data_IF_805854963799
#
_entry.id   IF_805854963799
#
_cell.length_a   1.000
_cell.length_b   1.000
_cell.length_c   1.000
_cell.angle_alpha   90.00
_cell.angle_beta   90.00
_cell.angle_gamma   90.00
#
_symmetry.space_group_name_H-M   'P 1'
#
loop_
_entity.id
_entity.type
_entity.pdbx_description
1 polymer ?
#
# COMPACT_ATOMS: atom_id res chain seq x y z
N UNK A 1 35.34 8.48 24.90
CA UNK A 1 35.41 8.14 23.29
C UNK A 1 33.77 7.98 22.90
N UNK A 2 32.97 9.04 22.55
CA UNK A 2 31.81 9.08 21.55
C UNK A 2 31.10 8.12 21.26
N UNK A 3 29.83 8.48 22.11
CA UNK A 3 28.15 8.03 21.81
C UNK A 3 28.15 7.77 19.82
N UNK A 4 26.98 6.88 20.04
CA UNK A 4 26.23 7.61 18.84
C UNK A 4 25.98 6.27 17.37
N UNK A 5 25.76 5.13 18.35
CA UNK A 5 25.14 3.97 17.23
C UNK A 5 23.50 4.48 16.47
N UNK A 6 23.75 5.11 15.99
CA UNK A 6 22.16 5.49 15.03
C UNK A 6 21.53 3.70 14.50
N UNK A 7 20.84 2.88 15.12
CA UNK A 7 20.36 2.21 14.80
C UNK A 7 18.51 2.42 14.45
N UNK A 8 18.50 2.76 13.78
CA UNK A 8 17.04 3.43 13.36
C UNK A 8 16.60 1.74 12.97
N UNK A 9 16.33 0.82 13.88
CA UNK A 9 15.48 -0.43 13.82
C UNK A 9 13.74 -0.14 13.41
N UNK A 10 13.76 0.46 12.92
CA UNK A 10 11.99 0.43 12.73
C UNK A 10 11.28 -1.11 12.62
N UNK A 11 10.78 -1.30 14.27
CA UNK A 11 10.41 -2.46 14.72
C UNK A 11 9.38 -3.32 13.87
N UNK A 12 9.60 -4.65 13.60
CA UNK A 12 8.76 -5.54 12.51
C UNK A 12 7.38 -4.71 12.79
N UNK A 13 6.41 -4.64 13.93
CA UNK A 13 5.24 -3.89 14.24
C UNK A 13 4.97 -2.80 13.49
N UNK A 14 6.14 -1.83 13.40
CA UNK A 14 5.89 -0.39 12.94
C UNK A 14 5.95 -0.78 11.53
N UNK A 15 6.41 -1.98 10.72
CA UNK A 15 5.99 -1.93 9.32
C UNK A 15 5.07 -2.73 9.22
N UNK A 16 4.10 -3.59 9.52
CA UNK A 16 3.35 -4.23 9.64
C UNK A 16 1.84 -3.25 9.34
N UNK A 17 2.00 -2.44 10.66
CA UNK A 17 0.87 -0.90 10.83
C UNK A 17 0.82 -0.05 9.49
N UNK A 18 2.34 -0.35 9.03
CA UNK A 18 2.61 0.78 8.10
C UNK A 18 2.18 -0.14 6.71
N UNK A 19 2.32 -1.52 6.53
CA UNK A 19 1.35 -2.06 5.37
C UNK A 19 0.06 -2.03 5.20
N UNK A 20 -0.23 -2.12 6.74
CA UNK A 20 -1.95 -1.88 6.82
C UNK A 20 -2.47 -1.24 6.45
N UNK A 21 -2.40 0.03 6.95
CA UNK A 21 -2.65 1.39 6.81
C UNK A 21 -2.37 1.92 5.03
N UNK A 22 -1.27 1.06 4.46
CA UNK A 22 -1.38 1.28 3.03
C UNK A 22 -2.71 0.60 2.50
N UNK A 23 -2.61 -0.83 2.82
CA UNK A 23 -3.81 -1.46 2.27
C UNK A 23 -4.84 -1.01 2.38
N UNK A 24 -5.31 -0.30 3.33
CA UNK A 24 -6.74 0.14 3.70
C UNK A 24 -6.91 1.32 2.57
N UNK A 25 -5.91 2.31 2.55
CA UNK A 25 -5.45 3.44 1.93
C UNK A 25 -6.00 3.01 0.05
N UNK A 26 -5.48 1.87 -0.50
CA UNK A 26 -5.78 1.00 -1.68
C UNK A 26 -7.43 0.61 -1.59
N UNK A 27 -7.86 -0.05 -0.73
CA UNK A 27 -9.34 -0.13 -0.48
C UNK A 27 -10.17 1.07 -0.91
N UNK A 28 -10.12 2.33 -0.24
CA UNK A 28 -10.43 3.85 -0.08
C UNK A 28 -10.58 3.93 -1.69
N UNK A 29 -8.76 4.47 -2.09
CA UNK A 29 -8.51 5.01 -3.65
C UNK A 29 -9.60 3.65 -4.82
N UNK A 30 -9.85 2.32 -4.45
CA UNK A 30 -10.67 1.71 -5.41
C UNK A 30 -12.01 2.06 -5.20
N UNK A 31 -12.44 1.90 -3.97
CA UNK A 31 -13.81 2.58 -4.02
C UNK A 31 -14.24 3.47 -4.72
N UNK A 32 -13.31 4.50 -4.29
CA UNK A 32 -13.50 5.68 -4.79
C UNK A 32 -13.00 6.15 -6.40
N UNK A 33 -12.28 5.00 -6.54
CA UNK A 33 -12.59 4.87 -8.48
C UNK A 33 -13.90 4.37 -9.19
N UNK A 34 -14.34 3.49 -8.37
CA UNK A 34 -15.83 2.52 -8.69
C UNK A 34 -16.77 3.56 -8.88
N UNK A 35 -16.69 4.67 -7.61
CA UNK A 35 -17.40 5.95 -8.02
C UNK A 35 -17.48 7.30 -9.10
N UNK A 36 -16.24 6.71 -9.76
CA UNK A 36 -15.94 7.86 -10.75
C UNK A 36 -17.35 8.37 -11.75
N UNK A 37 -18.15 9.23 -12.25
CA UNK A 37 -19.20 9.28 -13.43
C UNK A 37 -17.85 8.93 -14.69
N UNK A 38 -18.51 7.84 -15.51
CA UNK A 38 -18.02 7.66 -17.26
C UNK A 38 -17.91 9.13 -17.64
N UNK A 39 -18.63 9.81 -17.51
CA UNK A 39 -18.93 11.15 -18.22
C UNK A 39 -17.57 11.77 -18.11
N UNK A 40 -17.05 11.89 -17.36
CA UNK A 40 -15.99 12.62 -16.97
C UNK A 40 -14.48 11.76 -16.96
N UNK A 41 -14.66 10.76 -17.38
CA UNK A 41 -13.37 9.78 -17.35
C UNK A 41 -13.38 8.29 -18.37
N UNK A 42 -13.05 8.50 -19.38
CA UNK A 42 -12.94 7.43 -20.41
C UNK A 42 -12.86 6.02 -19.68
N UNK A 43 -13.64 5.18 -20.15
CA UNK A 43 -13.59 3.77 -19.58
C UNK A 43 -12.45 3.11 -19.79
N UNK A 44 -10.99 3.37 -20.55
CA UNK A 44 -9.49 2.84 -20.81
C UNK A 44 -9.08 3.58 -19.58
N UNK A 45 -9.29 4.87 -18.94
CA UNK A 45 -8.65 5.69 -17.83
C UNK A 45 -8.65 5.14 -16.47
N UNK A 46 -10.27 4.79 -16.44
CA UNK A 46 -10.89 4.21 -14.93
C UNK A 46 -10.32 2.28 -14.97
N UNK A 47 -10.43 1.88 -15.99
CA UNK A 47 -9.85 0.89 -16.08
C UNK A 47 -8.08 0.28 -15.73
N UNK A 48 -7.69 1.63 -15.75
CA UNK A 48 -6.28 1.68 -15.74
C UNK A 48 -5.88 2.19 -14.24
N UNK A 49 -6.57 3.08 -13.73
CA UNK A 49 -6.45 3.50 -12.25
C UNK A 49 -6.96 1.89 -11.69
N UNK A 50 -8.21 1.59 -11.69
CA UNK A 50 -8.33 0.61 -10.89
C UNK A 50 -7.34 -0.68 -11.07
N UNK A 51 -6.77 -0.99 -12.42
CA UNK A 51 -5.33 -1.86 -12.80
C UNK A 51 -4.19 -1.66 -11.43
N UNK A 52 -4.10 0.15 -11.38
CA UNK A 52 -2.55 0.38 -10.91
C UNK A 52 -3.34 -0.14 -9.22
N UNK A 53 -4.11 0.60 -8.56
CA UNK A 53 -4.45 0.41 -7.31
C UNK A 53 -4.76 -1.26 -6.85
N UNK A 54 -5.16 -1.95 -7.71
CA UNK A 54 -5.39 -3.61 -7.46
C UNK A 54 -4.07 -4.06 -7.51
N UNK A 55 -3.15 -3.49 -8.27
CA UNK A 55 -1.40 -4.35 -8.17
C UNK A 55 -0.98 -3.55 -7.22
N UNK A 56 -0.94 -2.27 -6.84
CA UNK A 56 -0.28 -1.99 -5.64
C UNK A 56 -1.01 -2.62 -4.37
N UNK A 57 -2.31 -3.04 -4.14
CA UNK A 57 -2.89 -3.86 -3.13
C UNK A 57 -2.16 -5.30 -2.85
N UNK A 58 -2.64 -5.77 -4.25
CA UNK A 58 -1.44 -7.16 -4.50
C UNK A 58 -0.26 -6.94 -3.83
N UNK A 59 0.39 -6.23 -4.29
CA UNK A 59 1.89 -6.17 -3.68
C UNK A 59 1.94 -5.76 -2.05
N UNK A 60 0.92 -4.87 -1.41
CA UNK A 60 1.23 -5.20 0.28
C UNK A 60 0.72 -6.19 0.54
N UNK A 61 -0.24 -6.69 -0.30
CA UNK A 61 -1.05 -8.19 0.78
C UNK A 61 0.13 -9.14 0.87
N UNK A 62 1.04 -9.27 -0.26
CA UNK A 62 2.31 -10.21 -0.23
C UNK A 62 3.41 -9.85 0.78
N UNK A 63 3.13 -8.33 1.44
CA UNK A 63 4.31 -8.28 2.16
C UNK A 63 3.70 -8.03 3.88
N UNK A 64 2.63 -8.51 3.93
CA UNK A 64 2.08 -9.14 5.21
C UNK A 64 2.91 -10.37 5.26
N UNK A 65 3.08 -10.09 6.49
CA UNK A 65 4.19 -11.07 7.26
C UNK A 65 4.94 -11.95 7.00
N UNK A 66 5.87 -12.03 5.71
CA UNK A 66 7.48 -12.19 5.74
C UNK A 66 7.40 -12.69 7.49
N UNK A 67 7.42 -13.65 7.99
CA UNK A 67 7.73 -14.62 9.11
C UNK A 67 9.39 -14.06 9.10
N UNK A 68 10.14 -13.48 9.64
CA UNK A 68 11.39 -12.81 9.92
C UNK A 68 12.21 -14.01 9.51
N UNK A 69 12.82 -13.99 8.02
CA UNK A 69 13.79 -14.70 7.49
C UNK A 69 14.69 -14.35 7.64
N UNK A 70 15.21 -14.97 9.35
CA UNK A 70 16.88 -15.56 9.52
C UNK A 70 17.84 -14.87 8.51
#
# INVERSE_FOLDING_TARGET
MEEGGSGWCCSAASVASEVEHAKERCRRVIHKINGLPLSRIAQSCKATLLKSAKTELNFLSRLSPFSTRI
#
